data_IF_689734001961
#
_entry.id   IF_689734001961
#
_cell.length_a   1.000
_cell.length_b   1.000
_cell.length_c   1.000
_cell.angle_alpha   90.00
_cell.angle_beta   90.00
_cell.angle_gamma   90.00
#
_symmetry.space_group_name_H-M   'P 1'
#
loop_
_entity.id
_entity.type
_entity.pdbx_description
1 polymer ?
#
# COMPACT_ATOMS: atom_id res chain seq x y z
N UNK A 1 -17.44 3.70 7.69
CA UNK A 1 -16.43 2.76 7.86
C UNK A 1 -15.02 3.44 8.32
N UNK A 2 -14.71 2.46 9.18
CA UNK A 2 -13.43 3.23 9.85
C UNK A 2 -12.31 2.38 9.47
N UNK A 3 -11.61 2.93 8.90
CA UNK A 3 -10.00 1.73 8.82
C UNK A 3 -9.23 2.62 9.36
N UNK A 4 -8.37 1.63 10.12
CA UNK A 4 -7.02 2.00 10.55
C UNK A 4 -5.79 1.11 9.98
N UNK A 5 -5.09 2.35 9.34
CA UNK A 5 -3.75 1.86 8.71
C UNK A 5 -2.75 1.84 9.43
N UNK A 6 -1.92 0.73 9.64
CA UNK A 6 -0.88 0.36 10.71
C UNK A 6 0.31 -0.01 10.11
N UNK A 7 1.10 1.11 9.30
CA UNK A 7 1.91 1.24 8.55
C UNK A 7 3.11 2.22 7.95
N UNK A 8 3.91 2.44 7.23
CA UNK A 8 4.97 2.99 6.80
C UNK A 8 4.28 4.43 6.23
N UNK A 9 5.35 5.07 6.66
CA UNK A 9 5.30 6.71 5.80
C UNK A 9 7.01 6.88 5.38
N UNK A 10 7.17 7.05 4.00
CA UNK A 10 8.35 7.32 3.58
C UNK A 10 8.48 8.55 2.62
N UNK A 11 9.85 9.66 2.16
CA UNK A 11 9.76 10.63 1.27
C UNK A 11 10.37 9.35 0.44
N UNK A 12 10.26 9.67 -0.98
CA UNK A 12 10.74 8.88 -1.87
C UNK A 12 11.83 9.90 -2.34
N UNK A 13 12.64 9.67 -2.97
CA UNK A 13 13.58 10.79 -3.39
C UNK A 13 14.16 9.76 -4.92
N UNK A 14 13.69 10.38 -5.28
CA UNK A 14 13.79 9.80 -7.23
C UNK A 14 14.86 10.55 -8.07
N UNK A 15 15.55 9.95 -8.18
CA UNK A 15 16.31 10.40 -9.36
C UNK A 15 16.40 9.88 -10.76
N UNK A 16 15.87 10.84 -12.08
CA UNK A 16 15.97 9.68 -13.50
C UNK A 16 17.80 10.17 -14.08
N UNK A 17 17.77 9.25 -14.65
CA UNK A 17 18.71 8.83 -15.23
C UNK A 17 18.88 7.86 -16.54
N UNK A 18 19.37 7.83 -17.52
CA UNK A 18 19.69 7.83 -19.02
C UNK A 18 20.10 5.99 -18.69
N UNK A 19 20.99 5.19 -17.56
CA UNK A 19 20.50 4.22 -17.43
C UNK A 19 20.75 3.85 -16.27
N UNK A 20 20.51 2.70 -15.11
CA UNK A 20 20.58 2.19 -14.27
C UNK A 20 22.03 2.31 -13.63
N UNK A 21 23.16 2.57 -12.50
CA UNK A 21 24.43 2.63 -12.27
C UNK A 21 24.66 1.11 -12.07
N UNK A 22 25.85 0.29 -12.24
CA UNK A 22 26.32 -0.40 -12.15
C UNK A 22 27.42 -0.37 -10.96
N UNK A 23 27.51 -1.61 -10.02
CA UNK A 23 28.46 -1.45 -9.11
C UNK A 23 29.85 -0.33 -9.55
N UNK A 24 30.44 0.34 -8.70
CA UNK A 24 31.31 1.69 -9.12
C UNK A 24 30.77 2.74 -9.91
N UNK A 25 30.05 2.81 -10.96
CA UNK A 25 29.82 3.93 -11.34
C UNK A 25 29.39 5.10 -10.80
N UNK A 26 29.66 5.82 -11.67
CA UNK A 26 29.25 7.63 -11.09
C UNK A 26 28.60 8.26 -12.65
N UNK A 27 27.14 8.21 -12.40
CA UNK A 27 26.76 8.69 -13.05
C UNK A 27 25.76 10.02 -13.14
N UNK A 28 25.21 11.02 -13.55
CA UNK A 28 24.81 12.43 -13.51
C UNK A 28 23.15 12.14 -13.89
N UNK A 29 22.21 12.29 -12.68
CA UNK A 29 20.85 12.48 -13.21
C UNK A 29 20.72 14.07 -14.03
N UNK A 30 19.14 13.58 -14.38
CA UNK A 30 18.66 14.39 -15.21
C UNK A 30 17.60 15.35 -14.75
N UNK A 31 16.69 14.34 -13.77
CA UNK A 31 16.12 14.92 -13.10
C UNK A 31 16.48 14.77 -11.46
N UNK A 32 15.53 14.81 -10.53
CA UNK A 32 15.59 14.83 -9.43
C UNK A 32 13.88 15.02 -8.38
N UNK A 33 13.30 14.19 -7.75
CA UNK A 33 12.16 14.18 -7.44
C UNK A 33 12.25 14.19 -6.22
N UNK A 34 11.37 14.83 -4.76
CA UNK A 34 10.62 14.44 -3.56
C UNK A 34 9.36 14.44 -3.86
N UNK A 35 9.14 12.79 -3.52
CA UNK A 35 7.38 12.69 -3.72
C UNK A 35 7.56 11.70 -2.46
N UNK A 36 5.91 12.35 -2.06
CA UNK A 36 5.12 11.47 -0.47
C UNK A 36 5.08 9.76 -1.05
N UNK A 37 5.49 9.28 -0.07
CA UNK A 37 5.68 7.39 -0.25
C UNK A 37 5.16 6.62 1.28
N UNK A 38 5.48 5.15 0.61
CA UNK A 38 5.40 4.42 1.65
C UNK A 38 4.09 3.87 1.98
N UNK A 39 3.99 2.46 1.78
CA UNK A 39 2.92 1.89 1.51
C UNK A 39 1.67 1.42 2.53
N UNK A 40 2.41 2.33 3.60
CA UNK A 40 1.33 2.39 4.84
C UNK A 40 0.54 3.87 4.13
N UNK A 41 1.28 4.99 4.37
CA UNK A 41 0.56 6.33 3.90
C UNK A 41 0.07 6.08 2.43
N UNK A 42 0.42 4.93 1.54
CA UNK A 42 -0.26 5.23 0.26
C UNK A 42 -1.65 4.60 0.02
N UNK A 43 -1.63 3.50 0.83
CA UNK A 43 -2.62 2.76 1.16
C UNK A 43 -4.37 3.66 2.27
N UNK A 44 -3.47 4.34 2.79
CA UNK A 44 -4.37 5.17 3.75
C UNK A 44 -5.24 6.55 3.05
N UNK A 45 -4.32 6.71 1.80
CA UNK A 45 -4.65 8.04 1.32
C UNK A 45 -5.30 7.72 0.24
N UNK A 46 -5.55 6.41 -0.72
CA UNK A 46 -6.00 5.32 -1.75
C UNK A 46 -7.40 5.64 -0.69
N UNK A 47 -7.63 4.53 0.46
CA UNK A 47 -9.10 4.19 1.02
C UNK A 47 -9.76 5.46 1.35
N UNK A 48 -8.93 6.48 2.02
CA UNK A 48 -9.77 7.77 2.14
C UNK A 48 -10.28 8.91 1.05
N UNK A 49 -9.58 8.31 -0.08
CA UNK A 49 -9.74 9.15 -1.35
C UNK A 49 -10.96 8.73 -2.37
N UNK A 50 -11.14 7.41 -1.25
CA UNK A 50 -12.14 6.14 -2.07
C UNK A 50 -13.42 6.43 -1.18
N UNK A 51 -13.28 7.02 0.08
CA UNK A 51 -14.48 7.18 1.03
C UNK A 51 -14.61 6.74 2.20
N UNK A 52 -13.69 5.93 2.66
CA UNK A 52 -13.56 5.29 3.73
C UNK A 52 -12.83 6.51 4.83
N UNK A 53 -13.35 6.22 6.43
CA UNK A 53 -13.12 7.29 7.36
C UNK A 53 -11.56 6.86 7.48
N UNK A 54 -10.50 7.10 7.84
CA UNK A 54 -9.10 6.88 7.97
C UNK A 54 -8.37 7.37 8.97
N UNK A 55 -7.80 6.56 9.78
CA UNK A 55 -6.87 6.70 11.12
C UNK A 55 -5.65 5.89 10.49
N UNK A 56 -4.05 6.71 10.64
CA UNK A 56 -3.04 5.83 10.34
C UNK A 56 -2.36 5.84 11.50
N UNK A 57 -2.46 5.00 12.03
CA UNK A 57 -0.83 4.75 12.92
C UNK A 57 0.76 4.04 12.47
N UNK A 58 1.45 5.38 12.43
CA UNK A 58 2.62 5.34 11.58
C UNK A 58 3.73 5.95 12.48
N UNK A 59 4.45 6.14 12.06
CA UNK A 59 6.28 6.87 12.99
C UNK A 59 7.01 7.40 11.48
N UNK A 60 7.47 8.91 12.19
CA UNK A 60 8.20 9.50 11.13
C UNK A 60 9.18 9.99 11.72
N UNK A 61 10.34 11.08 12.01
CA UNK A 61 10.85 11.45 12.48
C UNK A 61 10.43 12.93 12.65
N UNK A 62 11.77 14.16 13.54
CA UNK A 62 10.96 15.16 13.72
C UNK A 62 12.37 15.98 12.59
N UNK A 63 11.81 15.72 11.76
CA UNK A 63 12.17 16.53 9.91
C UNK A 63 11.30 17.11 8.86
N UNK A 64 11.95 17.80 8.54
CA UNK A 64 11.43 18.22 7.32
C UNK A 64 10.99 17.26 6.23
N UNK A 65 11.21 16.23 6.09
CA UNK A 65 10.65 14.77 5.56
C UNK A 65 9.36 14.35 6.03
N UNK A 66 9.32 14.41 7.34
CA UNK A 66 8.06 14.30 7.82
C UNK A 66 7.11 15.01 7.23
N UNK A 67 6.98 16.18 7.74
CA UNK A 67 6.61 17.30 6.57
C UNK A 67 5.82 17.24 5.64
N UNK A 68 6.87 16.90 4.13
CA UNK A 68 6.40 16.48 2.88
C UNK A 68 5.75 15.25 2.79
N UNK A 69 6.38 14.06 3.61
CA UNK A 69 5.75 12.74 3.31
C UNK A 69 4.24 12.73 4.14
N UNK A 70 3.64 13.64 4.98
CA UNK A 70 2.47 13.92 5.61
C UNK A 70 1.03 14.60 4.74
N UNK A 71 1.63 15.53 3.86
CA UNK A 71 0.91 16.53 3.15
C UNK A 71 -0.31 15.79 2.81
N UNK A 72 -0.15 15.47 1.85
CA UNK A 72 -1.15 14.85 0.98
C UNK A 72 -2.25 14.18 2.08
N UNK A 73 -2.07 13.27 2.72
CA UNK A 73 -2.79 12.77 3.65
C UNK A 73 -3.71 13.69 4.64
N UNK A 74 -2.64 14.83 5.44
CA UNK A 74 -3.29 15.90 5.72
C UNK A 74 -4.04 16.64 5.02
N UNK A 75 -3.78 16.80 3.78
CA UNK A 75 -5.27 17.46 3.08
C UNK A 75 -6.29 16.95 2.94
N UNK A 76 -6.15 15.70 2.60
CA UNK A 76 -6.95 14.50 2.48
C UNK A 76 -8.04 14.18 3.54
N UNK A 77 -7.25 14.72 4.93
CA UNK A 77 -8.34 14.36 5.89
C UNK A 77 -8.27 13.26 6.48
N UNK A 78 -7.21 12.55 6.17
CA UNK A 78 -6.49 11.34 6.92
C UNK A 78 -6.24 11.30 8.46
N UNK A 79 -6.96 10.79 9.22
CA UNK A 79 -6.70 11.14 11.08
C UNK A 79 -5.01 10.90 10.82
N UNK A 80 -4.31 11.40 11.61
CA UNK A 80 -3.01 11.50 11.78
C UNK A 80 -2.36 11.47 12.97
N UNK A 81 -3.32 11.73 14.16
CA UNK A 81 -3.09 11.44 15.42
C UNK A 81 -2.25 10.19 16.10
N UNK A 82 -2.49 9.17 15.52
CA UNK A 82 -1.89 7.84 15.76
C UNK A 82 -0.14 8.04 15.11
N UNK A 83 0.08 8.93 14.63
CA UNK A 83 1.53 9.22 14.10
C UNK A 83 2.37 9.74 15.33
N UNK A 84 3.14 8.63 15.48
CA UNK A 84 4.37 8.91 16.43
C UNK A 84 5.73 9.66 15.60
N UNK A 85 6.13 10.21 16.48
CA UNK A 85 7.35 10.64 16.23
C UNK A 85 9.28 10.54 17.43
N UNK A 86 9.21 8.79 17.32
CA UNK A 86 10.12 8.04 18.14
C UNK A 86 11.70 8.91 17.44
N UNK A 87 12.72 8.79 18.08
CA UNK A 87 14.09 9.19 17.59
C UNK A 87 14.44 8.60 16.38
N UNK A 88 15.24 9.30 15.26
CA UNK A 88 15.56 9.06 14.11
C UNK A 88 14.89 9.65 12.89
N UNK A 89 15.66 9.43 11.98
CA UNK A 89 14.75 10.18 10.66
C UNK A 89 13.79 9.60 10.12
N UNK A 90 12.96 10.12 9.02
CA UNK A 90 11.56 9.84 8.58
C UNK A 90 12.22 8.80 7.55
N UNK A 91 11.15 7.74 7.23
CA UNK A 91 11.61 6.87 6.28
C UNK A 91 11.68 7.15 4.80
N UNK A 92 12.87 6.73 4.32
CA UNK A 92 13.30 7.49 2.92
C UNK A 92 13.59 6.21 1.82
N UNK A 93 13.01 6.36 0.84
CA UNK A 93 13.51 5.44 -0.46
C UNK A 93 13.93 5.86 -1.37
N UNK A 94 15.18 5.39 -1.59
CA UNK A 94 16.44 5.85 -2.34
C UNK A 94 16.15 5.35 -3.79
N UNK A 95 15.50 5.96 -4.90
CA UNK A 95 14.63 5.05 -6.38
C UNK A 95 15.75 5.73 -7.08
N UNK A 96 15.66 5.22 -7.65
CA UNK A 96 16.76 5.53 -9.69
C UNK A 96 16.13 4.18 -10.33
N UNK A 97 15.35 5.83 -11.82
CA UNK A 97 14.67 5.07 -12.88
C UNK A 97 15.62 5.94 -13.81
N UNK A 98 15.39 4.29 -15.19
CA UNK A 98 16.01 4.82 -16.08
C UNK A 98 14.83 5.10 -17.14
N UNK A 99 15.55 5.60 -18.63
CA UNK A 99 14.56 6.23 -19.68
C UNK A 99 14.13 4.79 -20.07
N UNK A 100 13.69 3.96 -19.56
CA UNK A 100 13.60 2.09 -20.28
C UNK A 100 12.60 2.16 -19.00
N UNK A 101 12.69 2.72 -17.92
CA UNK A 101 11.21 2.69 -16.70
C UNK A 101 11.47 1.71 -15.91
N UNK A 102 12.96 0.96 -16.01
CA UNK A 102 13.55 0.29 -15.51
C UNK A 102 13.93 0.86 -13.85
N UNK A 103 13.77 0.19 -12.63
CA UNK A 103 14.44 1.11 -11.38
C UNK A 103 14.69 0.10 -10.72
N UNK A 104 15.76 0.87 -9.76
CA UNK A 104 16.45 -0.07 -8.36
C UNK A 104 16.14 1.18 -7.42
N UNK A 105 15.30 0.17 -6.08
CA UNK A 105 15.13 0.84 -5.04
C UNK A 105 15.96 0.86 -3.65
N UNK A 106 16.05 1.24 -2.91
CA UNK A 106 16.70 1.04 -1.75
C UNK A 106 16.20 1.66 -0.36
N UNK A 107 15.43 0.99 0.07
CA UNK A 107 14.85 1.48 1.42
C UNK A 107 15.53 1.77 2.84
N UNK A 108 15.43 3.02 3.34
CA UNK A 108 15.57 3.33 4.59
C UNK A 108 15.15 3.62 5.73
N UNK A 109 14.49 2.40 6.27
CA UNK A 109 13.38 2.39 7.45
C UNK A 109 13.21 3.41 8.17
N UNK A 110 14.18 4.05 8.62
CA UNK A 110 14.37 5.28 9.56
C UNK A 110 13.32 4.98 10.82
N UNK A 111 12.60 5.68 11.07
CA UNK A 111 11.38 5.80 12.23
C UNK A 111 10.37 4.41 12.37
N UNK A 112 10.27 3.91 10.77
CA UNK A 112 9.43 3.04 10.71
C UNK A 112 9.62 1.86 10.98
N UNK A 113 10.83 1.35 11.73
CA UNK A 113 11.52 0.48 12.00
C UNK A 113 11.11 0.36 13.80
N UNK A 114 10.73 1.50 14.23
CA UNK A 114 10.46 2.05 15.70
C UNK A 114 8.84 2.06 16.18
N UNK A 115 7.89 1.66 14.89
CA UNK A 115 6.82 1.47 14.89
C UNK A 115 5.88 0.50 16.19
N UNK A 116 5.59 0.69 16.77
CA UNK A 116 4.69 0.34 17.83
C UNK A 116 3.33 0.58 18.44
N UNK A 117 2.76 -0.33 18.41
CA UNK A 117 0.76 0.34 18.66
C UNK A 117 1.15 -0.30 19.75
N UNK A 118 -0.72 0.68 20.30
CA UNK A 118 -1.31 -0.08 21.61
C UNK A 118 -2.41 -0.52 20.72
N UNK A 119 -2.74 -2.08 21.18
CA UNK A 119 -4.01 -2.62 20.60
C UNK A 119 -5.47 -1.86 20.92
N UNK A 120 -5.86 -1.58 22.11
CA UNK A 120 -6.67 -0.17 22.24
C UNK A 120 -6.78 1.01 21.13
N UNK A 121 -5.65 0.98 20.22
CA UNK A 121 -6.03 2.57 19.30
C UNK A 121 -6.60 1.64 17.85
N UNK A 122 -6.92 -0.13 18.07
CA UNK A 122 -7.60 0.39 17.14
C UNK A 122 -9.22 0.21 17.30
N UNK A 123 -9.41 0.29 18.61
CA UNK A 123 -10.66 0.42 19.07
C UNK A 123 -11.78 0.66 17.73
N UNK A 124 -12.77 0.42 17.50
CA UNK A 124 -14.38 0.65 17.05
C UNK A 124 -13.52 1.01 15.66
N UNK A 125 -12.63 0.13 14.51
CA UNK A 125 -12.13 0.13 13.18
C UNK A 125 -13.01 -1.07 12.78
N UNK A 126 -13.64 -1.41 11.66
CA UNK A 126 -14.30 -1.65 10.60
C UNK A 126 -13.32 -2.71 10.14
N UNK A 127 -11.99 -1.92 9.81
CA UNK A 127 -10.70 -3.13 9.83
C UNK A 127 -9.59 -2.25 10.12
N UNK A 128 -8.81 -3.02 10.03
CA UNK A 128 -7.43 -2.80 9.90
C UNK A 128 -6.17 -3.04 9.10
N UNK A 129 -5.65 -2.74 7.97
CA UNK A 129 -4.56 -2.58 7.60
C UNK A 129 -3.52 -2.64 7.42
N UNK A 130 -2.41 -3.34 7.18
CA UNK A 130 -0.71 -3.63 7.63
C UNK A 130 -0.20 -3.89 6.44
N UNK A 131 1.14 -3.61 5.95
CA UNK A 131 2.01 -4.13 4.81
C UNK A 131 3.23 -4.48 5.40
N UNK A 132 4.30 -5.22 5.16
CA UNK A 132 5.61 -5.72 5.94
C UNK A 132 6.69 -4.55 5.82
N UNK A 133 6.23 -3.09 5.58
CA UNK A 133 7.34 -2.49 5.34
C UNK A 133 7.66 -1.16 7.31
N UNK A 134 7.31 -2.36 8.13
CA UNK A 134 7.25 -2.21 9.67
C UNK A 134 7.66 -3.17 10.46
N UNK A 135 8.12 -3.03 11.40
CA UNK A 135 8.37 -4.58 12.05
C UNK A 135 7.12 -5.64 12.58
N UNK A 136 7.58 -7.05 12.35
CA UNK A 136 6.53 -7.95 11.86
C UNK A 136 5.91 -8.13 13.41
N UNK A 137 6.64 -7.66 14.78
CA UNK A 137 6.00 -7.70 15.63
C UNK A 137 4.55 -6.90 15.97
N UNK A 138 4.98 -5.31 15.64
CA UNK A 138 3.71 -4.70 15.37
C UNK A 138 2.84 -5.29 14.66
N UNK A 139 2.82 -5.65 13.12
CA UNK A 139 1.97 -6.36 12.31
C UNK A 139 1.24 -7.39 13.07
N UNK A 140 1.77 -8.18 14.00
CA UNK A 140 1.39 -9.23 14.96
C UNK A 140 0.35 -8.91 15.68
N UNK A 141 0.66 -7.32 16.86
CA UNK A 141 0.06 -7.09 17.61
C UNK A 141 -1.35 -6.40 16.86
N UNK A 142 -1.24 -5.62 15.73
CA UNK A 142 -2.62 -5.44 14.80
C UNK A 142 -3.58 -6.34 14.50
N UNK A 143 -2.84 -7.60 13.97
CA UNK A 143 -3.73 -8.78 13.74
C UNK A 143 -4.19 -9.38 15.21
N UNK A 144 -3.24 -9.55 15.88
CA UNK A 144 -4.41 -9.92 17.29
C UNK A 144 -5.43 -8.74 18.03
N UNK A 145 -4.54 -7.22 17.56
CA UNK A 145 -5.71 -6.47 18.50
C UNK A 145 -6.88 -6.02 17.61
N UNK A 146 -6.74 -6.44 16.61
CA UNK A 146 -7.91 -6.11 15.55
C UNK A 146 -9.22 -6.67 15.89
N UNK A 147 -10.19 -5.64 16.30
CA UNK A 147 -11.73 -6.50 17.22
C UNK A 147 -12.06 -7.42 16.56
N UNK A 148 -13.00 -7.78 17.49
CA UNK A 148 -13.95 -9.06 16.58
C UNK A 148 -14.92 -8.84 15.52
N UNK A 149 -15.10 -9.37 14.26
CA UNK A 149 -15.75 -8.92 13.65
C UNK A 149 -15.21 -7.81 12.43
N UNK A 150 -14.22 -6.91 12.64
CA UNK A 150 -13.60 -6.00 11.88
C UNK A 150 -12.47 -7.34 11.47
N UNK A 151 -12.27 -6.72 9.89
CA UNK A 151 -11.38 -7.42 8.91
C UNK A 151 -10.29 -6.90 9.30
N UNK A 152 -9.14 -8.13 9.05
CA UNK A 152 -7.69 -8.04 9.21
C UNK A 152 -7.62 -8.14 7.91
N UNK A 153 -6.90 -6.98 7.00
CA UNK A 153 -6.40 -6.54 5.11
C UNK A 153 -4.70 -7.15 6.10
N UNK A 154 -3.65 -7.85 5.23
CA UNK A 154 -2.23 -7.67 5.41
C UNK A 154 -1.98 -7.68 3.70
N UNK A 155 -1.16 -6.81 3.11
CA UNK A 155 -0.04 -6.57 1.89
C UNK A 155 0.75 -7.12 2.11
N UNK A 156 1.45 -8.19 1.55
CA UNK A 156 2.56 -8.73 1.84
C UNK A 156 3.80 -7.77 0.73
N UNK A 157 3.67 -6.81 1.33
CA UNK A 157 4.86 -5.61 0.37
C UNK A 157 6.02 -5.20 1.34
N UNK A 158 7.00 -5.03 1.35
CA UNK A 158 7.56 -6.05 0.47
C UNK A 158 7.94 -7.21 1.04
N UNK A 159 8.02 -8.55 -0.06
CA UNK A 159 7.65 -10.01 0.82
C UNK A 159 8.46 -10.49 1.85
N UNK A 160 8.12 -10.94 2.94
CA UNK A 160 8.88 -11.20 3.64
C UNK A 160 8.20 -12.37 4.34
N UNK A 161 8.61 -13.13 5.33
CA UNK A 161 8.10 -14.55 6.20
C UNK A 161 7.06 -13.99 7.20
N UNK A 162 6.04 -14.23 7.03
CA UNK A 162 4.44 -13.82 7.71
C UNK A 162 4.28 -15.46 8.87
N UNK A 163 4.14 -14.67 9.85
CA UNK A 163 3.75 -16.16 11.26
C UNK A 163 2.63 -16.64 10.96
N UNK A 164 2.25 -17.71 11.19
CA UNK A 164 0.94 -18.56 10.52
C UNK A 164 -0.23 -17.67 11.49
N UNK A 165 0.24 -17.34 12.60
CA UNK A 165 -1.17 -16.72 12.89
C UNK A 165 -1.71 -15.29 12.82
N UNK A 166 -0.65 -14.76 12.42
CA UNK A 166 -1.17 -13.32 11.45
C UNK A 166 -1.67 -13.42 10.20
N UNK A 167 -1.45 -14.81 9.10
CA UNK A 167 -2.23 -15.25 8.61
C UNK A 167 -3.71 -16.27 8.80
N UNK A 168 -3.48 -16.94 9.84
CA UNK A 168 -4.49 -17.14 10.22
C UNK A 168 -5.79 -16.57 10.50
N UNK A 169 -5.28 -15.18 11.36
CA UNK A 169 -6.01 -14.15 11.95
C UNK A 169 -6.62 -13.42 10.09
N UNK A 170 -5.88 -13.36 9.37
CA UNK A 170 -6.16 -12.43 7.81
C UNK A 170 -7.20 -12.56 7.62
N UNK A 171 -8.02 -11.63 7.69
CA UNK A 171 -9.32 -11.88 6.47
C UNK A 171 -9.02 -11.88 5.07
N UNK A 172 -8.37 -10.84 4.31
CA UNK A 172 -7.85 -10.87 3.43
C UNK A 172 -6.19 -10.33 2.91
N UNK A 173 -5.47 -10.77 2.27
CA UNK A 173 -4.42 -10.78 1.97
C UNK A 173 -4.42 -10.30 0.57
N UNK A 174 -3.38 -9.39 0.11
CA UNK A 174 -2.91 -8.80 -0.98
C UNK A 174 -2.00 -9.28 -1.65
N UNK A 175 -1.42 -9.60 -2.59
CA UNK A 175 0.35 -9.92 -3.24
C UNK A 175 0.22 -9.76 -4.66
N UNK A 176 1.15 -9.40 -5.38
CA UNK A 176 1.88 -10.03 -6.35
C UNK A 176 1.95 -11.20 -6.67
N UNK A 177 2.06 -11.43 -7.93
CA UNK A 177 2.66 -12.99 -8.17
C UNK A 177 4.19 -13.30 -7.48
N UNK A 178 5.01 -12.05 -7.71
CA UNK A 178 6.17 -12.47 -7.00
C UNK A 178 6.01 -12.65 -5.78
N UNK A 179 5.42 -11.81 -4.86
CA UNK A 179 4.83 -11.75 -3.57
C UNK A 179 4.47 -13.61 -3.09
N UNK A 180 3.43 -13.35 -4.24
CA UNK A 180 2.38 -14.92 -3.95
C UNK A 180 3.59 -15.90 -3.99
N UNK A 181 4.34 -16.01 -4.70
CA UNK A 181 5.46 -17.00 -4.88
C UNK A 181 6.50 -17.22 -3.75
N UNK A 182 6.73 -16.11 -3.22
CA UNK A 182 7.92 -15.84 -2.25
C UNK A 182 7.58 -15.99 -0.97
N UNK A 183 6.26 -15.41 -0.33
CA UNK A 183 5.57 -15.74 0.87
C UNK A 183 5.16 -17.03 1.20
N UNK A 184 5.68 -18.20 2.21
CA UNK A 184 4.30 -19.07 2.28
C UNK A 184 3.30 -19.15 3.04
N UNK A 185 2.42 -19.84 2.79
CA UNK A 185 0.98 -20.02 4.12
C UNK A 185 0.12 -19.11 3.80
N UNK A 186 -0.02 -18.35 2.36
CA UNK A 186 -0.79 -17.23 2.07
C UNK A 186 -2.46 -17.64 1.72
N UNK A 187 -2.34 -18.88 1.43
CA UNK A 187 -3.56 -19.40 1.29
C UNK A 187 -4.29 -20.22 3.01
N UNK A 188 -3.68 -19.37 3.87
CA UNK A 188 -4.24 -19.83 5.14
C UNK A 188 -5.02 -18.49 5.49
N UNK A 189 -5.27 -17.58 4.84
CA UNK A 189 -5.71 -16.33 4.74
C UNK A 189 -7.49 -16.92 4.32
N UNK A 190 -8.47 -15.93 4.92
CA UNK A 190 -9.69 -16.51 4.38
C UNK A 190 -10.09 -15.72 2.60
N UNK A 191 -9.42 -14.57 2.42
CA UNK A 191 -9.22 -14.51 1.19
C UNK A 191 -8.01 -14.22 0.78
N UNK A 192 -7.11 -14.39 -0.76
CA UNK A 192 -5.89 -14.03 -0.98
C UNK A 192 -6.42 -13.39 -2.38
N UNK A 193 -5.92 -11.84 -2.78
CA UNK A 193 -5.97 -11.37 -3.64
C UNK A 193 -4.90 -11.13 -4.20
N UNK A 194 -4.78 -11.83 -5.59
CA UNK A 194 -3.31 -12.22 -6.24
C UNK A 194 -3.21 -11.13 -7.57
N UNK A 195 -2.42 -10.03 -7.85
CA UNK A 195 -2.40 -8.96 -8.80
C UNK A 195 -1.35 -9.52 -9.65
N UNK A 196 -1.78 -9.24 -10.96
CA UNK A 196 -1.11 -9.89 -11.96
C UNK A 196 -0.63 -8.49 -12.97
N UNK A 197 -0.78 -7.34 -12.35
CA UNK A 197 -0.50 -6.18 -13.47
C UNK A 197 -1.44 -5.59 -14.17
N UNK A 198 -1.04 -5.91 -16.05
CA UNK A 198 -1.50 -5.70 -17.17
C UNK A 198 -2.81 -7.28 -17.09
N UNK A 199 -2.20 -8.07 -16.76
CA UNK A 199 -3.22 -9.18 -16.41
C UNK A 199 -4.04 -9.03 -15.75
N UNK A 200 -4.50 -8.07 -14.84
CA UNK A 200 -5.74 -7.93 -13.82
C UNK A 200 -5.86 -8.64 -12.21
N UNK A 201 -6.27 -9.24 -11.87
CA UNK A 201 -6.27 -10.06 -10.27
C UNK A 201 -7.04 -11.20 -9.96
N UNK A 202 -7.05 -11.89 -9.56
CA UNK A 202 -7.62 -12.71 -9.10
C UNK A 202 -7.88 -12.84 -7.44
N UNK A 203 -9.25 -13.43 -7.23
CA UNK A 203 -9.35 -13.59 -5.70
C UNK A 203 -9.62 -15.12 -5.59
N UNK A 204 -8.63 -15.58 -4.28
CA UNK A 204 -8.93 -17.16 -3.45
C UNK A 204 -9.05 -17.16 -2.84
N UNK A 205 -10.08 -18.30 -2.33
CA UNK A 205 -10.39 -18.97 -0.86
C UNK A 205 -9.98 -20.13 -0.76
N UNK A 206 -9.19 -20.82 -0.01
CA UNK A 206 -9.37 -22.42 0.31
C UNK A 206 -8.22 -22.71 -0.87
N UNK A 207 -7.12 -22.19 -1.30
CA UNK A 207 -6.55 -22.36 -2.70
C UNK A 207 -6.83 -22.59 -3.77
N UNK A 208 -8.53 -21.96 -3.91
CA UNK A 208 -9.22 -22.34 -5.14
C UNK A 208 -9.51 -20.60 -5.73
N UNK A 209 -9.46 -20.67 -7.03
CA UNK A 209 -10.00 -18.80 -7.58
C UNK A 209 -11.70 -18.82 -7.38
N UNK A 210 -11.84 -17.79 -6.83
CA UNK A 210 -13.35 -17.55 -6.60
C UNK A 210 -14.00 -16.22 -7.38
N UNK A 211 -13.07 -15.40 -7.72
CA UNK A 211 -13.49 -14.22 -8.57
C UNK A 211 -12.21 -14.27 -9.57
N UNK A 212 -12.54 -13.72 -10.73
CA UNK A 212 -11.10 -13.11 -11.15
C UNK A 212 -11.61 -11.71 -12.07
N UNK A 213 -10.66 -10.59 -12.15
CA UNK A 213 -11.25 -9.49 -12.80
C UNK A 213 -9.84 -9.14 -14.10
N UNK A 214 -10.31 -8.87 -15.31
CA UNK A 214 -9.53 -8.24 -15.98
C UNK A 214 -8.93 -6.96 -15.95
N UNK A 215 -7.10 -6.41 -15.83
CA UNK A 215 -6.89 -5.05 -15.85
C UNK A 215 -7.90 -4.52 -17.00
N UNK A 216 -7.90 -3.33 -16.71
CA UNK A 216 -8.15 -2.39 -17.63
C UNK A 216 -7.54 -1.57 -18.19
N UNK A 217 -7.25 -1.33 -20.04
CA UNK A 217 -6.76 -0.77 -20.43
C UNK A 217 -6.25 0.50 -20.36
N UNK A 218 -4.71 0.98 -19.97
CA UNK A 218 -4.79 2.20 -19.72
C UNK A 218 -3.16 2.28 -20.81
N UNK A 219 -2.79 3.37 -20.62
CA UNK A 219 -1.55 3.99 -21.21
C UNK A 219 -0.43 3.84 -19.76
N UNK A 220 0.07 3.14 -19.62
CA UNK A 220 0.84 3.00 -18.36
C UNK A 220 2.39 4.55 -18.35
N UNK A 221 1.87 5.26 -17.61
CA UNK A 221 3.21 6.34 -17.25
C UNK A 221 3.82 5.47 -15.75
N UNK A 222 3.21 5.24 -14.46
CA UNK A 222 4.52 4.94 -13.56
C UNK A 222 3.59 3.82 -12.80
N UNK A 223 4.04 2.74 -12.31
CA UNK A 223 3.46 1.50 -11.58
C UNK A 223 3.23 2.13 -10.55
N UNK A 224 4.27 3.17 -10.10
CA UNK A 224 4.27 3.46 -8.43
C UNK A 224 3.13 3.94 -7.46
N UNK A 225 2.63 3.08 -6.54
CA UNK A 225 1.59 3.25 -6.11
C UNK A 225 0.14 2.32 -6.73
N UNK A 226 0.54 1.90 -7.49
CA UNK A 226 -0.89 0.85 -8.11
C UNK A 226 -1.60 0.16 -7.37
N UNK A 227 -0.28 -0.64 -6.63
CA UNK A 227 -0.66 -1.57 -5.90
C UNK A 227 -1.35 -1.24 -4.03
N UNK A 228 -0.95 -0.51 -4.04
CA UNK A 228 -1.35 0.57 -2.93
C UNK A 228 -2.94 1.19 -3.07
N UNK A 229 -3.53 1.68 -4.22
CA UNK A 229 -4.42 2.16 -4.59
C UNK A 229 -5.56 1.07 -5.39
N UNK A 230 -4.77 -0.25 -5.56
CA UNK A 230 -5.67 -1.63 -6.00
C UNK A 230 -5.93 -1.53 -4.11
N UNK A 231 -5.26 -2.03 -3.21
CA UNK A 231 -5.34 -2.70 -1.85
C UNK A 231 -5.80 -1.77 -1.21
N UNK A 232 -6.37 -0.61 -1.39
CA UNK A 232 -7.19 0.89 -0.38
C UNK A 232 -8.19 0.18 -1.68
N UNK A 233 -8.66 0.48 -2.51
CA UNK A 233 -10.11 0.36 -3.45
C UNK A 233 -10.55 -1.25 -2.56
N UNK A 234 -9.77 -1.54 -3.14
CA UNK A 234 -10.38 -3.33 -2.49
C UNK A 234 -11.02 -3.44 -1.41
N UNK A 235 -10.13 -3.28 0.02
CA UNK A 235 -10.53 -3.21 1.09
C UNK A 235 -11.76 -2.19 1.50
N UNK A 236 -11.85 -0.95 1.22
CA UNK A 236 -12.96 0.09 1.06
C UNK A 236 -14.29 -0.70 0.19
N UNK A 237 -13.97 -1.49 -1.00
CA UNK A 237 -15.55 -1.89 -1.90
C UNK A 237 -15.79 -3.25 -1.18
N UNK A 238 -14.78 -4.40 -0.41
CA UNK A 238 -15.13 -4.92 0.79
C UNK A 238 -15.90 -4.75 1.79
N UNK A 239 -15.72 -3.52 2.73
CA UNK A 239 -15.64 -3.09 3.46
C UNK A 239 -17.92 -2.10 3.15
N UNK A 240 -17.66 -0.97 1.84
CA UNK A 240 -18.88 -1.10 1.67
C UNK A 240 -19.76 -2.51 1.07
N UNK A 241 -19.65 -3.50 1.38
CA UNK A 241 -20.67 -4.92 0.87
C UNK A 241 -20.46 -4.83 -0.09
N UNK A 242 -19.57 -4.56 -1.56
CA UNK A 242 -19.58 -5.21 -2.47
C UNK A 242 -19.25 -6.54 -2.71
N UNK A 243 -20.31 -6.94 -4.05
CA UNK A 243 -19.97 -8.44 -3.61
C UNK A 243 -17.75 -9.00 -4.20
N UNK A 244 -17.84 -10.14 -4.42
CA UNK A 244 -15.93 -10.16 -4.44
C UNK A 244 -16.12 -9.96 -5.94
N UNK A 245 -16.63 -10.07 -6.67
CA UNK A 245 -16.63 -9.52 -8.27
C UNK A 245 -16.75 -8.34 -8.42
N UNK A 246 -17.70 -7.39 -8.19
CA UNK A 246 -17.25 -5.82 -8.00
C UNK A 246 -16.56 -5.77 -7.56
N UNK A 247 -15.90 -5.59 -6.39
CA UNK A 247 -14.93 -5.66 -5.57
C UNK A 247 -13.91 -5.29 -5.92
N UNK A 248 -13.02 -6.75 -6.72
CA UNK A 248 -12.19 -7.04 -7.42
C UNK A 248 -11.99 -6.16 -8.71
N UNK A 249 -12.67 -6.28 -9.47
CA UNK A 249 -12.69 -5.35 -10.44
C UNK A 249 -13.20 -3.46 -9.69
N UNK A 250 -13.19 -3.00 -9.42
CA UNK A 250 -13.01 -1.97 -9.00
C UNK A 250 -11.98 -1.31 -8.17
N UNK A 251 -11.12 -2.63 -7.68
CA UNK A 251 -9.25 -2.75 -7.47
C UNK A 251 -8.78 -2.58 -8.41
N UNK A 252 -9.00 -3.33 -9.84
CA UNK A 252 -8.47 -3.41 -10.73
C UNK A 252 -8.39 -1.87 -11.53
N UNK A 253 -10.02 -1.33 -11.59
CA UNK A 253 -9.83 0.45 -11.71
C UNK A 253 -8.96 1.31 -11.23
N UNK A 254 -9.02 1.11 -10.11
CA UNK A 254 -8.29 2.02 -8.82
C UNK A 254 -6.69 1.73 -9.20
N UNK A 255 -6.16 0.31 -9.61
CA UNK A 255 -4.44 0.23 -9.78
C UNK A 255 -4.32 1.30 -11.45
N UNK A 256 -5.64 0.86 -12.05
CA UNK A 256 -4.97 1.06 -13.52
C UNK A 256 -5.19 2.49 -13.42
N UNK A 257 -5.84 3.21 -12.80
CA UNK A 257 -5.58 5.35 -12.66
C UNK A 257 -4.45 5.41 -12.19
N UNK A 258 -4.16 4.38 -11.16
CA UNK A 258 -3.08 5.02 -10.54
C UNK A 258 -1.85 4.68 -11.25
N UNK A 259 -1.84 3.91 -12.00
CA UNK A 259 -0.60 3.32 -13.37
C UNK A 259 -0.54 4.41 -14.42
N UNK A 260 -1.74 5.11 -14.69
CA UNK A 260 -1.80 5.98 -15.78
C UNK A 260 -1.25 7.60 -15.34
N UNK A 261 -0.79 7.86 -14.20
CA UNK A 261 -0.26 9.15 -13.63
C UNK A 261 1.21 9.13 -12.89
N UNK A 262 1.78 10.03 -12.90
CA UNK A 262 2.88 9.91 -12.35
C UNK A 262 2.85 10.39 -10.84
N UNK A 263 4.00 9.03 -10.17
CA UNK A 263 4.13 9.39 -8.37
C UNK A 263 2.93 8.50 -7.90
N UNK A 264 3.37 8.00 -6.48
CA UNK A 264 2.87 7.52 -5.70
C UNK A 264 1.37 8.15 -5.17
N UNK A 265 1.67 8.98 -4.44
CA UNK A 265 0.31 9.41 -3.39
C UNK A 265 -0.47 10.15 -4.58
N UNK A 266 0.04 10.97 -5.48
CA UNK A 266 -0.24 12.33 -6.39
C UNK A 266 -1.07 11.37 -7.36
N UNK A 267 -0.73 10.10 -7.73
CA UNK A 267 -1.65 9.08 -9.15
C UNK A 267 -3.11 8.88 -8.41
N UNK A 268 -3.04 8.50 -6.76
CA UNK A 268 -4.14 7.58 -5.95
C UNK A 268 -5.67 8.29 -6.70
N UNK A 269 -6.40 7.81 -6.89
CA UNK A 269 -7.55 7.74 -7.25
C UNK A 269 -8.48 8.35 -6.65
N UNK A 270 -9.74 9.54 -7.16
CA UNK A 270 -10.89 9.46 -6.63
C UNK A 270 -12.18 8.59 -7.21
N UNK A 271 -12.97 8.91 -6.54
CA UNK A 271 -14.38 7.97 -7.45
C UNK A 271 -14.53 8.63 -8.51
N UNK A 272 -14.56 10.31 -9.09
CA UNK A 272 -14.81 10.54 -10.36
C UNK A 272 -14.21 9.81 -11.37
N UNK A 273 -12.68 9.57 -11.24
CA UNK A 273 -11.96 8.94 -11.47
C UNK A 273 -12.12 7.58 -12.06
N UNK A 274 -12.79 6.66 -11.13
CA UNK A 274 -13.07 5.29 -11.36
C UNK A 274 -13.99 5.10 -12.15
N UNK A 275 -14.99 5.85 -12.04
CA UNK A 275 -16.26 6.62 -12.85
C UNK A 275 -15.85 6.91 -14.96
N UNK A 276 -15.13 7.56 -14.54
CA UNK A 276 -14.40 8.06 -15.54
C UNK A 276 -13.80 7.07 -16.75
N UNK A 277 -13.35 6.19 -15.93
CA UNK A 277 -12.65 4.96 -16.77
C UNK A 277 -13.44 4.05 -17.24
N UNK A 278 -14.37 4.11 -15.93
CA UNK A 278 -15.41 2.73 -16.29
C UNK A 278 -16.19 2.91 -17.45
N UNK A 279 -16.41 4.21 -18.08
CA UNK A 279 -17.08 5.04 -18.41
C UNK A 279 -16.95 4.33 -20.40
N UNK A 280 -15.88 4.44 -20.77
CA UNK A 280 -14.50 4.05 -22.06
C UNK A 280 -14.68 3.05 -22.47
#
# INVERSE_FOLDING_TARGET
MRLVVVGSVNLDLVAQVSRLPAGGDTITATDYRRVPGGKGANQALAARRLGADVALLAAVGDDEAAGEALALLAADGVDLTGVRRPDGPTGVALITVDDAGENTIVVVPGANARLAIDPAELAGADAVLCQLEVPMRTVAAAAAGTPRGALFCLNTAPPAPVPAEVLDRADLVVANRAEFAAVDGLDRAALVAVTAGADGAVLRAGGREVARAAATAVTAVDGTGAGDAFTGALVVSLLAGLDRDAALHRACLAGAVAASRSGAQPSLPRPADLDSLEAR
#
